data_IF_595142705365
#
_entry.id   IF_595142705365
#
_cell.length_a   1.000
_cell.length_b   1.000
_cell.length_c   1.000
_cell.angle_alpha   90.00
_cell.angle_beta   90.00
_cell.angle_gamma   90.00
#
_symmetry.space_group_name_H-M   'P 1'
#
loop_
_entity.id
_entity.type
_entity.pdbx_description
1 polymer ?
#
# COMPACT_ATOMS: atom_id res chain seq x y z
N UNK A 1 -10.66 8.27 1.33
CA UNK A 1 -9.06 8.73 1.78
C UNK A 1 -8.70 9.76 0.55
N UNK A 2 -7.76 10.51 1.09
CA UNK A 2 -7.30 11.67 0.04
C UNK A 2 -5.53 11.77 0.54
N UNK A 3 -5.05 12.12 -0.41
CA UNK A 3 -3.20 12.36 -0.15
C UNK A 3 -2.86 13.40 -0.45
N UNK A 4 -2.06 14.20 -0.08
CA UNK A 4 -1.01 15.58 -0.72
C UNK A 4 -0.08 16.01 -0.31
N UNK A 5 0.45 15.66 0.77
CA UNK A 5 1.76 15.62 1.51
C UNK A 5 2.96 15.21 0.56
N UNK A 6 3.96 16.28 -0.20
CA UNK A 6 4.83 15.71 -0.36
C UNK A 6 4.36 15.07 -2.11
N UNK A 7 3.71 15.92 -2.73
CA UNK A 7 2.85 15.62 -3.37
C UNK A 7 2.68 16.55 -4.30
N UNK A 8 2.32 17.14 -5.83
CA UNK A 8 2.32 18.25 -6.53
C UNK A 8 0.76 18.19 -6.70
N UNK A 9 -0.30 17.87 -6.14
CA UNK A 9 -1.78 18.01 -6.53
C UNK A 9 -2.37 17.02 -5.32
N UNK A 10 -3.63 17.24 -5.15
CA UNK A 10 -4.62 16.13 -3.98
C UNK A 10 -4.84 15.09 -5.14
N UNK A 11 -4.65 13.93 -4.35
CA UNK A 11 -4.42 12.44 -4.97
C UNK A 11 -5.94 11.98 -4.12
N UNK A 12 -6.87 10.96 -4.95
CA UNK A 12 -8.10 10.56 -4.35
C UNK A 12 -7.54 8.94 -4.29
N UNK A 13 -8.01 7.88 -3.54
CA UNK A 13 -8.12 6.88 -3.48
C UNK A 13 -9.03 6.01 -4.18
N UNK A 14 -8.71 5.02 -5.45
CA UNK A 14 -9.62 4.39 -6.10
C UNK A 14 -9.48 2.92 -5.91
N UNK A 15 -8.24 2.31 -5.38
CA UNK A 15 -7.93 0.83 -5.90
C UNK A 15 -7.06 0.68 -4.78
N UNK A 16 -6.98 -0.62 -4.17
CA UNK A 16 -6.14 -1.44 -3.54
C UNK A 16 -6.09 -3.02 -4.02
N UNK A 17 -5.15 -3.17 -3.87
CA UNK A 17 -4.67 -4.67 -4.14
C UNK A 17 -3.54 -5.49 -3.36
N UNK A 18 -3.43 -6.27 -3.26
CA UNK A 18 -2.36 -7.15 -2.24
C UNK A 18 -1.18 -8.06 -2.98
N UNK A 19 -0.07 -7.50 -3.30
CA UNK A 19 1.46 -8.79 -3.48
C UNK A 19 1.46 -9.57 -2.40
N UNK A 20 1.47 -10.77 -2.56
CA UNK A 20 1.96 -11.88 -1.50
C UNK A 20 2.73 -12.67 -2.09
N UNK A 21 3.64 -13.72 -1.13
CA UNK A 21 4.20 -14.95 -1.79
C UNK A 21 3.40 -16.11 -1.66
N UNK A 22 4.27 -17.61 -2.02
CA UNK A 22 3.82 -18.64 -1.90
C UNK A 22 4.05 -19.49 -0.31
N UNK A 23 3.79 -20.42 -0.07
CA UNK A 23 3.71 -21.50 1.29
C UNK A 23 5.10 -21.70 2.22
N UNK A 24 5.89 -21.22 0.85
CA UNK A 24 7.64 -21.34 1.31
C UNK A 24 7.82 -19.90 1.88
N UNK A 25 8.76 -20.63 3.25
CA UNK A 25 9.65 -19.68 3.83
C UNK A 25 10.26 -18.02 3.20
N UNK A 26 11.01 -19.03 2.22
CA UNK A 26 11.67 -18.57 1.05
C UNK A 26 11.01 -17.75 -0.36
N UNK A 27 9.83 -17.67 0.08
CA UNK A 27 8.68 -17.39 -1.27
C UNK A 27 8.52 -15.53 -0.78
N UNK A 28 9.39 -14.89 -0.88
CA UNK A 28 8.64 -13.55 -0.78
C UNK A 28 7.63 -13.27 -1.86
N UNK A 29 6.98 -11.96 -1.18
CA UNK A 29 5.59 -11.40 -2.03
C UNK A 29 5.73 -10.11 -2.32
N UNK A 30 6.58 -9.37 -1.46
CA UNK A 30 6.47 -7.94 -1.80
C UNK A 30 7.44 -7.79 -3.12
N UNK A 31 6.71 -6.41 -3.91
CA UNK A 31 7.20 -5.85 -5.17
C UNK A 31 8.77 -5.18 -5.01
N UNK A 32 8.58 -4.36 -4.03
CA UNK A 32 9.06 -3.20 -2.91
C UNK A 32 10.13 -4.54 -2.36
N UNK A 33 11.50 -3.61 -2.51
CA UNK A 33 12.69 -4.01 -1.28
C UNK A 33 12.70 -3.38 -0.49
N UNK A 34 13.56 -3.14 0.95
CA UNK A 34 14.22 -1.96 1.82
C UNK A 34 15.60 -2.97 1.78
N UNK A 35 16.56 -2.12 1.95
CA UNK A 35 17.85 -2.50 1.84
C UNK A 35 18.36 -4.19 1.12
N UNK A 36 17.36 -4.02 0.26
CA UNK A 36 17.43 -5.44 -0.83
C UNK A 36 17.08 -6.64 -0.19
N UNK A 37 16.21 -6.64 0.50
CA UNK A 37 15.48 -7.88 1.46
C UNK A 37 14.06 -7.59 0.69
N UNK A 38 12.79 -8.56 0.55
CA UNK A 38 11.85 -8.68 0.41
C UNK A 38 11.17 -8.90 1.39
N UNK A 39 10.02 -8.87 0.61
CA UNK A 39 8.64 -8.74 2.18
C UNK A 39 7.69 -10.20 2.13
N UNK A 40 7.02 -10.45 3.11
CA UNK A 40 6.07 -11.60 2.49
C UNK A 40 4.97 -10.79 1.62
N UNK A 41 4.22 -9.76 2.02
CA UNK A 41 3.43 -9.22 1.34
C UNK A 41 3.40 -7.64 1.68
N UNK A 42 2.86 -7.03 0.73
CA UNK A 42 2.56 -5.85 -0.14
C UNK A 42 1.49 -5.55 -0.75
N UNK A 43 0.80 -4.22 0.53
CA UNK A 43 -0.53 -3.55 -0.11
C UNK A 43 -0.02 -2.34 -0.56
N UNK A 44 -0.58 -2.12 -2.20
CA UNK A 44 -1.06 -1.14 -2.59
C UNK A 44 -2.42 -0.41 -2.45
N UNK A 45 -2.54 1.04 -2.29
CA UNK A 45 -3.52 2.18 -2.35
C UNK A 45 -2.89 3.19 -3.25
N UNK A 46 -3.87 2.32 -4.49
CA UNK A 46 -3.71 3.59 -5.89
C UNK A 46 -4.28 4.84 -5.73
N UNK A 47 -4.36 6.01 -5.92
CA UNK A 47 -4.58 7.01 -6.05
C UNK A 47 -4.72 7.74 -7.39
N UNK A 48 -5.59 8.73 -8.03
CA UNK A 48 -5.59 9.59 -9.16
C UNK A 48 -5.32 10.74 -8.62
N UNK A 49 -5.23 11.76 -9.41
CA UNK A 49 -4.67 12.89 -8.99
C UNK A 49 -6.14 13.77 -9.55
N UNK A 50 -6.55 13.63 -8.86
CA UNK A 50 -8.25 14.44 -8.19
C UNK A 50 -8.09 15.97 -8.84
N UNK A 51 -6.74 16.92 -8.24
CA UNK A 51 -6.78 18.01 -8.48
C UNK A 51 -6.80 18.84 -9.69
N UNK A 52 -6.22 17.68 -10.72
CA UNK A 52 -5.58 17.88 -11.86
C UNK A 52 -6.63 17.39 -13.68
N UNK A 53 -7.49 16.02 -12.43
CA UNK A 53 -8.07 15.03 -13.77
C UNK A 53 -9.52 14.73 -12.87
N UNK A 54 -10.66 14.59 -13.80
CA UNK A 54 -11.94 14.53 -13.46
C UNK A 54 -12.14 13.01 -12.92
N UNK A 55 -11.23 12.32 -13.45
CA UNK A 55 -11.28 10.52 -13.54
C UNK A 55 -10.14 9.79 -12.78
N UNK A 56 -10.13 8.71 -12.39
CA UNK A 56 -9.24 7.77 -12.79
C UNK A 56 -8.64 7.05 -14.69
N UNK A 57 -10.04 7.30 -14.95
CA UNK A 57 -9.48 6.77 -16.16
C UNK A 57 -8.47 7.70 -17.18
N UNK A 58 -9.05 9.06 -17.01
CA UNK A 58 -8.51 10.48 -17.53
C UNK A 58 -7.02 9.99 -17.26
N UNK A 59 -6.76 10.07 -15.63
CA UNK A 59 -5.31 9.96 -15.17
C UNK A 59 -4.63 8.93 -15.40
N UNK A 60 -5.26 7.86 -16.00
CA UNK A 60 -3.93 6.82 -15.36
C UNK A 60 -2.82 6.87 -16.36
N UNK A 61 -3.00 7.28 -17.51
CA UNK A 61 -1.52 7.70 -18.61
C UNK A 61 -1.01 8.73 -18.65
N UNK A 62 -1.51 9.63 -17.50
CA UNK A 62 -0.91 10.69 -17.34
C UNK A 62 0.56 11.04 -16.98
N UNK A 63 1.11 11.81 -17.20
CA UNK A 63 2.01 12.18 -16.28
C UNK A 63 1.88 12.68 -14.93
N UNK A 64 2.35 12.18 -13.90
CA UNK A 64 1.60 12.41 -12.19
C UNK A 64 -0.03 12.62 -11.85
N UNK A 65 -0.50 11.52 -13.26
CA UNK A 65 -1.63 11.01 -12.82
C UNK A 65 -1.81 10.14 -11.92
N UNK A 66 -1.12 9.47 -11.52
CA UNK A 66 -1.35 8.66 -10.52
C UNK A 66 -0.63 7.94 -9.48
N UNK A 67 -0.50 8.29 -8.05
CA UNK A 67 -0.07 8.11 -6.58
C UNK A 67 -0.39 6.75 -6.07
N UNK A 68 0.64 5.71 -5.81
CA UNK A 68 0.77 4.75 -5.27
C UNK A 68 1.46 4.69 -3.49
N UNK A 69 0.43 4.66 -2.71
CA UNK A 69 0.95 4.06 -1.66
C UNK A 69 1.24 2.48 -1.26
N UNK A 70 2.20 1.94 -0.84
CA UNK A 70 2.75 0.92 -1.00
C UNK A 70 3.29 0.60 0.75
N UNK A 71 2.87 -0.28 1.42
CA UNK A 71 2.87 -0.94 2.65
C UNK A 71 3.28 -2.03 2.76
N UNK A 72 4.51 -2.60 3.25
CA UNK A 72 5.12 -3.87 3.25
C UNK A 72 4.71 -4.62 4.75
N UNK A 73 4.18 -6.09 4.43
CA UNK A 73 4.19 -6.60 5.61
C UNK A 73 5.42 -8.02 6.15
N UNK A 74 5.86 -7.25 6.98
CA UNK A 74 7.39 -7.78 7.52
C UNK A 74 6.79 -9.04 8.90
N UNK A 75 8.12 -9.43 9.38
CA UNK A 75 7.78 -10.33 9.98
C UNK A 75 7.37 -9.99 11.46
N UNK A 76 6.60 -9.84 12.28
CA UNK A 76 5.98 -9.72 13.69
C UNK A 76 5.69 -11.08 14.42
N UNK A 77 6.34 -11.03 15.88
CA UNK A 77 6.01 -11.80 16.87
C UNK A 77 4.48 -11.50 17.31
N UNK A 78 3.68 -10.73 16.62
CA UNK A 78 2.04 -10.65 17.33
C UNK A 78 1.81 -10.61 16.03
N UNK A 79 0.14 -11.12 16.10
CA UNK A 79 -1.51 -10.84 15.38
C UNK A 79 -1.70 -9.28 15.52
N UNK A 80 -1.81 -8.99 14.12
CA UNK A 80 -2.12 -7.47 13.51
C UNK A 80 -3.61 -7.58 13.89
N UNK A 81 -4.54 -7.57 14.52
CA UNK A 81 -5.61 -7.39 15.03
C UNK A 81 -6.85 -6.49 14.21
N UNK A 82 -6.20 -5.45 13.62
CA UNK A 82 -6.22 -4.90 12.80
C UNK A 82 -7.15 -5.38 11.50
N UNK A 83 -6.51 -6.17 10.74
CA UNK A 83 -6.41 -6.97 9.78
C UNK A 83 -7.50 -8.51 9.55
N UNK A 84 -8.13 -8.62 10.62
CA UNK A 84 -9.01 -9.69 11.29
C UNK A 84 -10.36 -9.41 10.40
N UNK A 85 -10.89 -8.37 10.45
CA UNK A 85 -11.85 -8.11 9.66
C UNK A 85 -11.98 -8.37 8.04
N UNK A 86 -10.66 -7.89 7.79
CA UNK A 86 -10.61 -7.56 6.38
C UNK A 86 -10.01 -9.60 5.84
N UNK A 87 -9.61 -9.70 6.79
CA UNK A 87 -9.09 -11.79 6.23
C UNK A 87 -9.98 -12.29 5.92
N UNK A 88 -10.83 -12.25 7.47
CA UNK A 88 -12.30 -13.07 7.51
C UNK A 88 -13.23 -12.93 6.31
N UNK A 89 -13.18 -11.55 5.35
CA UNK A 89 -13.88 -11.24 4.49
C UNK A 89 -13.35 -11.85 3.16
N UNK A 90 -12.26 -12.01 2.72
CA UNK A 90 -11.19 -12.81 2.11
C UNK A 90 -11.27 -14.44 1.75
N UNK A 91 -11.66 -14.93 3.02
CA UNK A 91 -12.11 -16.27 2.89
C UNK A 91 -13.73 -16.46 2.51
N UNK A 92 -14.42 -15.36 2.05
CA UNK A 92 -15.88 -15.48 1.00
C UNK A 92 -15.81 -15.48 -0.40
N UNK A 93 -14.34 -14.67 -0.68
CA UNK A 93 -13.97 -14.16 -2.38
C UNK A 93 -13.25 -15.43 -2.63
N UNK A 94 -13.26 -16.74 -2.68
CA UNK A 94 -12.36 -17.67 -3.16
C UNK A 94 -12.03 -17.94 -4.37
N UNK A 95 -13.27 -17.50 -5.50
CA UNK A 95 -13.37 -18.12 -6.75
C UNK A 95 -13.25 -16.49 -7.68
N UNK A 96 -12.58 -16.69 -8.76
CA UNK A 96 -12.69 -15.53 -9.68
C UNK A 96 -14.49 -15.56 -10.08
N UNK A 97 -13.94 -14.16 -10.32
CA UNK A 97 -15.42 -13.49 -10.47
C UNK A 97 -16.59 -13.33 -9.59
N UNK A 98 -16.32 -13.52 -8.07
CA UNK A 98 -17.26 -13.74 -7.10
C UNK A 98 -17.39 -12.24 -7.11
N UNK A 99 -18.46 -11.36 -7.07
CA UNK A 99 -18.38 -10.34 -7.38
C UNK A 99 -18.60 -10.00 -4.78
N UNK A 100 -18.01 -8.75 -5.03
CA UNK A 100 -17.97 -8.51 -3.28
C UNK A 100 -18.57 -7.00 -3.22
N UNK A 101 -19.28 -6.70 -2.39
CA UNK A 101 -19.82 -5.24 -2.17
C UNK A 101 -18.54 -5.33 -0.25
N UNK A 102 -17.60 -4.04 -0.61
CA UNK A 102 -17.51 -3.44 0.72
C UNK A 102 -17.93 -2.08 0.91
N UNK A 103 -19.00 -2.71 1.82
CA UNK A 103 -19.72 -1.37 2.62
C UNK A 103 -18.86 -0.62 3.24
N UNK A 104 -17.57 -0.89 3.89
CA UNK A 104 -17.20 -0.32 4.26
C UNK A 104 -15.67 -0.87 4.70
N UNK A 105 -14.52 -0.61 4.01
CA UNK A 105 -13.23 -1.13 4.51
C UNK A 105 -12.85 0.65 5.60
N UNK A 106 -12.61 0.02 6.93
CA UNK A 106 -12.15 0.64 8.01
C UNK A 106 -10.41 0.98 7.47
N UNK A 107 -9.89 1.86 7.02
CA UNK A 107 -8.75 2.31 6.69
C UNK A 107 -7.98 2.32 8.05
N UNK A 108 -8.64 2.11 9.52
CA UNK A 108 -7.93 2.22 10.43
C UNK A 108 -6.69 1.07 10.64
N UNK A 109 -6.96 -0.28 9.42
CA UNK A 109 -5.55 -0.43 8.96
C UNK A 109 -4.56 0.17 8.71
N UNK A 110 -4.77 1.23 8.37
CA UNK A 110 -3.29 1.41 7.95
C UNK A 110 -2.81 2.60 9.42
N UNK A 111 -1.44 1.95 9.53
CA UNK A 111 -0.57 2.25 10.96
C UNK A 111 -1.55 3.19 11.64
N UNK A 112 -1.24 3.41 12.93
CA UNK A 112 -1.73 4.38 13.39
C UNK A 112 -0.61 6.20 13.79
N UNK A 113 0.36 5.94 13.05
CA UNK A 113 1.06 7.00 12.77
C UNK A 113 0.81 7.79 11.11
N UNK A 114 -0.23 7.53 10.83
CA UNK A 114 -0.79 8.71 9.59
C UNK A 114 -1.12 9.54 10.75
N UNK A 115 -1.86 9.20 11.70
CA UNK A 115 -1.99 10.38 12.37
C UNK A 115 -1.01 10.93 13.38
N UNK A 116 0.06 10.87 13.34
CA UNK A 116 0.98 11.58 14.06
C UNK A 116 2.30 11.88 13.98
N UNK A 117 2.79 11.76 12.43
CA UNK A 117 3.76 12.05 11.89
C UNK A 117 5.65 11.34 12.31
N UNK A 118 5.16 9.84 12.89
CA UNK A 118 5.91 9.69 12.74
C UNK A 118 6.59 8.71 11.53
N UNK A 119 7.85 7.75 11.51
CA UNK A 119 8.29 7.06 10.33
C UNK A 119 7.60 5.93 9.86
N UNK A 120 7.55 6.03 8.52
CA UNK A 120 6.44 4.43 7.68
C UNK A 120 7.38 4.83 6.76
N UNK A 121 7.78 3.38 6.07
CA UNK A 121 8.34 2.92 4.56
C UNK A 121 7.23 3.06 4.10
N UNK A 122 6.43 4.23 3.45
CA UNK A 122 5.92 4.00 2.35
C UNK A 122 6.91 4.41 1.46
N UNK A 123 6.23 3.89 0.04
CA UNK A 123 7.04 4.21 -0.91
C UNK A 123 6.46 4.52 -2.04
N UNK A 124 6.45 6.25 -2.20
CA UNK A 124 5.34 6.87 -3.40
C UNK A 124 6.26 6.26 -4.54
N UNK A 125 5.44 5.36 -5.13
CA UNK A 125 6.37 4.99 -6.89
C UNK A 125 4.86 5.68 -7.46
N UNK A 126 5.73 5.93 -9.06
CA UNK A 126 4.87 6.39 -10.00
C UNK A 126 4.59 5.02 -10.47
N UNK A 127 3.04 5.23 -11.11
CA UNK A 127 2.29 3.90 -11.14
C UNK A 127 2.92 3.46 -12.39
N UNK A 128 4.06 4.24 -13.10
CA UNK A 128 4.75 4.01 -14.30
C UNK A 128 6.04 3.36 -14.53
N UNK A 129 6.45 3.57 -13.01
CA UNK A 129 8.47 3.28 -12.54
C UNK A 129 9.17 2.20 -11.70
N UNK A 130 9.83 1.32 -12.48
CA UNK A 130 10.24 -0.28 -11.92
C UNK A 130 10.51 1.08 -10.35
N UNK A 131 10.55 0.12 -9.54
CA UNK A 131 10.94 0.54 -7.95
C UNK A 131 12.83 1.20 -7.97
N UNK A 132 13.17 2.11 -7.80
CA UNK A 132 14.12 2.66 -8.00
C UNK A 132 15.10 2.51 -6.14
N UNK A 133 16.10 1.75 -5.80
CA UNK A 133 16.66 1.46 -5.22
C UNK A 133 16.74 3.14 -4.23
N UNK A 134 16.11 3.17 -3.20
CA UNK A 134 16.88 4.40 -2.72
C UNK A 134 16.74 4.09 -0.96
N UNK A 135 18.19 4.32 -0.63
CA UNK A 135 18.99 3.94 0.67
C UNK A 135 18.00 3.84 2.18
N UNK A 136 17.90 2.94 2.29
CA UNK A 136 17.14 2.65 3.94
C UNK A 136 18.16 3.81 4.87
N UNK A 137 17.44 4.85 5.39
CA UNK A 137 18.25 5.53 6.26
C UNK A 137 17.80 4.64 7.82
N UNK A 138 18.67 4.31 8.47
CA UNK A 138 18.45 3.63 9.98
C UNK A 138 18.85 4.72 11.17
N UNK A 139 17.76 5.10 11.75
CA UNK A 139 17.46 5.91 12.65
C UNK A 139 17.72 4.76 13.91
N UNK A 140 19.24 4.98 14.50
CA UNK A 140 19.50 4.60 16.31
C UNK A 140 19.52 5.71 17.00
N UNK A 141 18.39 5.37 17.89
CA UNK A 141 18.56 6.58 19.19
C UNK A 141 17.42 5.87 19.96
N UNK A 142 17.90 5.27 20.94
CA UNK A 142 18.27 5.72 22.07
C UNK A 142 17.05 6.23 23.67
N UNK A 143 16.67 5.57 24.19
CA UNK A 143 15.52 5.95 25.94
C UNK A 143 14.68 6.13 25.06
#
# INVERSE_FOLDING_TARGET
MSISRGLPGLYRAVQMHLHWGGLELESSGSEHTIDGMRHFAELHIVHYNSANYSSFEEAKDKPQGLAVLAFLYTDGHFENTYYSEFISKLARIRFAGEPWECLSLSLIILPACMHTGNSWHSILSPAQQPAQPRAGGRCSGQQ
#
